data_IF_780754919171
#
_entry.id   IF_780754919171
#
_cell.length_a   1.000
_cell.length_b   1.000
_cell.length_c   1.000
_cell.angle_alpha   90.00
_cell.angle_beta   90.00
_cell.angle_gamma   90.00
#
_symmetry.space_group_name_H-M   'P 1'
#
loop_
_entity.id
_entity.type
_entity.pdbx_description
1 polymer ?
#
# COMPACT_ATOMS: atom_id res chain seq x y z
N UNK A 1 25.36 25.66 -9.42
CA UNK A 1 25.33 25.29 -8.70
C UNK A 1 24.38 23.74 -8.18
N UNK A 2 24.99 23.05 -7.75
CA UNK A 2 24.72 21.60 -7.20
C UNK A 2 23.92 20.68 -8.17
N UNK A 3 24.86 20.03 -9.07
CA UNK A 3 24.26 18.18 -8.81
C UNK A 3 24.03 17.94 -7.89
N UNK A 4 23.11 16.97 -7.10
CA UNK A 4 23.43 15.86 -6.46
C UNK A 4 22.50 14.48 -6.65
N UNK A 5 23.24 14.27 -7.54
CA UNK A 5 23.09 12.40 -7.93
C UNK A 5 23.44 12.19 -6.72
N UNK A 6 22.69 11.77 -5.74
CA UNK A 6 22.90 10.94 -4.46
C UNK A 6 21.67 10.26 -3.89
N UNK A 7 21.28 8.83 -4.17
CA UNK A 7 20.02 8.66 -4.07
C UNK A 7 19.82 8.51 -2.03
N UNK A 8 19.34 10.17 -1.57
CA UNK A 8 19.65 9.74 -0.17
C UNK A 8 17.74 10.22 0.15
N UNK A 9 16.52 9.48 0.67
CA UNK A 9 15.66 9.59 0.89
C UNK A 9 16.27 11.11 1.94
N UNK A 10 15.11 12.09 1.70
CA UNK A 10 14.71 13.16 2.69
C UNK A 10 14.18 12.89 4.25
N UNK A 11 14.94 13.24 5.07
CA UNK A 11 14.84 12.84 6.65
C UNK A 11 13.52 14.06 7.05
N UNK A 12 13.40 14.74 6.57
CA UNK A 12 11.85 15.45 7.07
C UNK A 12 10.91 15.54 5.91
N UNK A 13 9.63 15.42 6.22
CA UNK A 13 8.45 16.00 4.98
C UNK A 13 7.62 17.16 5.44
N UNK A 14 7.98 17.87 4.32
CA UNK A 14 7.00 19.52 4.49
C UNK A 14 5.66 19.07 4.65
N UNK A 15 5.80 18.22 4.10
CA UNK A 15 3.23 18.05 4.11
C UNK A 15 3.04 16.67 4.60
N UNK A 16 3.83 15.99 5.43
CA UNK A 16 3.90 14.46 6.61
C UNK A 16 2.43 13.75 6.38
N UNK A 17 1.24 14.76 6.89
CA UNK A 17 -0.52 14.33 7.28
C UNK A 17 -0.89 14.80 5.97
N UNK A 18 -0.37 15.13 4.24
CA UNK A 18 -1.33 14.86 2.95
C UNK A 18 -0.47 13.54 2.63
N UNK A 19 0.78 13.34 3.25
CA UNK A 19 1.48 12.20 2.25
C UNK A 19 0.87 11.00 2.83
N UNK A 20 0.91 10.93 4.00
CA UNK A 20 0.09 10.07 4.76
C UNK A 20 -0.93 9.32 4.36
N UNK A 21 -2.08 10.65 4.33
CA UNK A 21 -3.36 10.81 3.74
C UNK A 21 -3.22 10.05 2.49
N UNK A 22 -2.63 10.43 1.57
CA UNK A 22 -2.24 9.62 0.41
C UNK A 22 -1.90 8.38 0.17
N UNK A 23 -0.91 7.90 0.97
CA UNK A 23 -0.46 6.44 1.27
C UNK A 23 -1.25 5.32 1.78
N UNK A 24 -2.63 6.00 2.71
CA UNK A 24 -3.56 5.42 3.37
C UNK A 24 -4.42 5.17 2.49
N UNK A 25 -4.98 6.16 1.55
CA UNK A 25 -6.13 5.90 0.36
C UNK A 25 -5.45 5.09 -0.73
N UNK A 26 -4.19 5.13 -0.85
CA UNK A 26 -3.39 4.14 -1.92
C UNK A 26 -3.34 2.38 -1.06
N UNK A 27 -3.37 2.55 -0.32
CA UNK A 27 -3.47 1.53 0.75
C UNK A 27 -5.25 0.28 0.89
N UNK A 28 -5.69 1.37 1.09
CA UNK A 28 -7.01 1.07 0.83
C UNK A 28 -8.05 0.66 -0.14
N UNK A 29 -7.05 0.86 -1.07
CA UNK A 29 -7.64 0.79 -2.83
C UNK A 29 -8.59 1.81 -3.30
N UNK A 30 -8.34 3.06 -2.51
CA UNK A 30 -9.39 4.25 -2.79
C UNK A 30 -8.62 5.28 -4.08
N UNK A 31 -7.27 4.72 -4.75
CA UNK A 31 -6.92 5.46 -6.15
C UNK A 31 -6.29 4.19 -6.74
N UNK A 32 -7.13 4.22 -8.36
CA UNK A 32 -6.57 3.59 -8.89
C UNK A 32 -5.19 4.09 -9.92
N UNK A 33 -4.31 2.83 -10.41
CA UNK A 33 -2.96 3.47 -10.89
C UNK A 33 -1.79 4.50 -10.35
N UNK A 34 -2.33 3.82 -8.65
CA UNK A 34 -1.40 5.24 -7.64
C UNK A 34 -0.01 4.27 -7.38
N UNK A 35 0.32 2.76 -7.96
CA UNK A 35 1.31 2.41 -7.31
C UNK A 35 2.68 3.17 -8.20
N UNK A 36 2.90 4.00 -9.10
CA UNK A 36 3.76 4.69 -8.95
C UNK A 36 4.10 5.69 -8.51
N UNK A 37 3.33 6.33 -8.06
CA UNK A 37 3.12 7.80 -7.36
C UNK A 37 3.52 7.48 -5.95
N UNK A 38 3.35 5.93 -5.87
CA UNK A 38 3.79 5.33 -4.51
C UNK A 38 5.09 5.33 -4.00
N UNK A 39 5.77 4.37 -5.31
CA UNK A 39 7.14 4.15 -5.39
C UNK A 39 8.02 5.16 -5.13
N UNK A 40 7.45 6.47 -5.57
CA UNK A 40 8.23 7.73 -6.75
C UNK A 40 8.67 8.22 -5.05
N UNK A 41 7.17 8.48 -3.89
CA UNK A 41 7.29 9.25 -3.05
C UNK A 41 8.48 8.55 -1.42
N UNK A 42 8.00 6.81 -2.06
CA UNK A 42 8.62 5.82 -0.79
C UNK A 42 10.12 6.24 -1.28
N UNK A 43 10.82 6.40 -2.79
CA UNK A 43 11.82 6.58 -2.79
C UNK A 43 12.82 7.79 -2.41
N UNK A 44 12.05 9.05 -2.07
CA UNK A 44 12.71 10.44 -2.13
C UNK A 44 12.44 10.61 -0.63
N UNK A 45 11.48 9.81 0.21
CA UNK A 45 10.95 10.38 1.36
C UNK A 45 10.98 9.34 2.77
N UNK A 46 12.16 9.43 3.88
CA UNK A 46 12.05 8.51 4.64
C UNK A 46 11.02 8.39 5.86
N UNK A 47 10.42 9.28 6.10
CA UNK A 47 9.50 8.95 6.84
C UNK A 47 7.98 8.90 6.41
N UNK A 48 7.99 8.91 4.89
CA UNK A 48 6.55 8.18 4.24
C UNK A 48 6.96 6.74 3.96
N UNK A 49 8.65 6.28 4.04
CA UNK A 49 8.49 4.90 3.49
C UNK A 49 8.31 4.34 5.33
N UNK A 50 8.42 4.98 6.18
CA UNK A 50 8.90 4.04 7.66
C UNK A 50 7.19 3.92 7.88
N UNK A 51 6.41 5.04 7.79
CA UNK A 51 5.00 5.13 8.02
C UNK A 51 4.28 3.84 7.20
N UNK A 52 4.91 4.11 5.97
CA UNK A 52 3.58 2.79 5.02
C UNK A 52 4.64 1.31 4.98
N UNK A 53 5.88 1.20 5.81
CA UNK A 53 5.96 0.35 6.34
C UNK A 53 5.14 -0.46 7.45
N UNK A 54 5.09 0.56 8.02
CA UNK A 54 4.40 0.73 9.55
C UNK A 54 2.64 -0.04 8.98
N UNK A 55 2.34 0.73 8.34
CA UNK A 55 0.62 0.32 7.71
C UNK A 55 0.77 -0.66 7.30
N UNK A 56 2.00 -1.46 6.57
CA UNK A 56 1.61 -2.56 5.73
C UNK A 56 1.59 -3.78 6.68
N UNK A 57 3.07 -3.75 8.01
CA UNK A 57 3.10 -4.74 8.59
C UNK A 57 1.85 -4.37 9.84
N UNK A 58 1.14 -3.76 10.05
CA UNK A 58 -0.22 -3.53 11.18
C UNK A 58 -1.22 -4.30 9.97
N UNK A 59 -1.36 -4.54 8.73
CA UNK A 59 -1.88 -5.02 7.81
C UNK A 59 -2.31 -6.45 7.58
N UNK A 60 -0.54 -6.90 8.04
CA UNK A 60 -0.70 -8.35 7.97
C UNK A 60 -0.80 -9.15 9.14
N UNK A 61 -0.48 -8.11 10.54
CA UNK A 61 -1.38 -8.68 11.68
C UNK A 61 -2.25 -8.84 11.55
N UNK A 62 -2.83 -7.99 11.15
CA UNK A 62 -4.36 -7.94 10.90
C UNK A 62 -5.24 -9.23 10.09
N UNK A 63 -4.28 -9.20 9.02
CA UNK A 63 -4.77 -10.63 8.14
C UNK A 63 -4.43 -11.96 8.79
N UNK A 64 -3.39 -11.83 9.44
CA UNK A 64 -3.01 -13.33 10.04
C UNK A 64 -3.33 -13.58 11.50
N UNK A 65 -3.68 -12.09 12.44
CA UNK A 65 -4.62 -12.47 13.90
C UNK A 65 -5.76 -12.32 14.03
N UNK A 66 -6.52 -11.68 13.27
CA UNK A 66 -7.43 -11.08 13.57
C UNK A 66 -8.67 -11.63 12.68
N UNK A 67 -8.59 -11.88 11.42
CA UNK A 67 -9.01 -12.75 11.10
C UNK A 67 -9.14 -13.89 10.23
N UNK A 68 -9.55 -15.02 11.46
CA UNK A 68 -9.46 -16.05 11.18
C UNK A 68 -10.40 -16.72 10.89
N UNK A 69 -11.11 -15.88 9.97
CA UNK A 69 -12.70 -15.99 9.09
C UNK A 69 -11.93 -16.87 7.71
N UNK A 70 -12.41 -17.84 7.85
CA UNK A 70 -12.01 -18.99 6.48
C UNK A 70 -13.05 -18.20 5.60
N UNK A 71 -12.33 -18.64 4.28
CA UNK A 71 -13.11 -17.71 3.09
C UNK A 71 -14.82 -18.65 3.37
N UNK A 72 -16.01 -18.39 3.44
CA UNK A 72 -16.87 -19.26 3.23
C UNK A 72 -16.46 -20.18 1.80
N UNK A 73 -16.92 -21.86 1.76
CA UNK A 73 -16.57 -22.45 0.27
C UNK A 73 -17.28 -22.29 -0.75
N UNK A 74 -18.70 -21.89 -0.22
CA UNK A 74 -19.60 -22.12 -1.13
C UNK A 74 -18.97 -20.15 -2.27
N UNK A 75 -18.94 -19.62 -1.45
CA UNK A 75 -18.47 -18.16 -2.08
C UNK A 75 -17.21 -18.43 -2.65
N UNK A 76 -16.18 -19.17 -2.37
CA UNK A 76 -14.93 -19.28 -3.19
C UNK A 76 -14.84 -20.52 -4.23
N UNK A 77 -16.13 -21.21 -4.45
CA UNK A 77 -16.50 -21.70 -5.42
C UNK A 77 -17.32 -21.59 -6.75
N UNK A 78 -18.75 -20.32 -5.97
CA UNK A 78 -18.74 -19.62 -6.65
C UNK A 78 -18.47 -18.83 -7.96
N UNK A 79 -17.56 -18.34 -6.87
CA UNK A 79 -16.31 -17.16 -7.85
C UNK A 79 -15.35 -17.57 -8.57
N UNK A 80 -14.78 -19.25 -8.93
CA UNK A 80 -14.25 -20.08 -9.76
C UNK A 80 -15.24 -20.26 -10.42
N UNK A 81 -16.30 -20.29 -10.31
CA UNK A 81 -17.65 -20.98 -11.67
C UNK A 81 -17.62 -19.42 -12.32
N UNK A 82 -18.20 -19.10 -12.04
CA UNK A 82 -18.06 -17.62 -12.87
C UNK A 82 -16.86 -17.39 -13.45
N UNK A 83 -15.39 -17.13 -13.09
CA UNK A 83 -14.48 -17.41 -13.66
C UNK A 83 -13.90 -18.32 -15.20
N UNK A 84 -14.78 -19.40 -14.80
CA UNK A 84 -14.74 -20.51 -15.89
C UNK A 84 -15.46 -19.78 -16.89
N UNK A 85 -16.68 -19.65 -16.56
CA UNK A 85 -17.71 -19.14 -17.28
C UNK A 85 -17.22 -17.79 -18.10
N UNK A 86 -16.45 -17.45 -17.97
CA UNK A 86 -15.71 -15.91 -18.63
C UNK A 86 -14.70 -16.43 -19.85
N UNK A 87 -14.26 -17.62 -19.36
CA UNK A 87 -12.83 -18.30 -20.12
C UNK A 87 -13.67 -18.89 -21.45
#
# INVERSE_FOLDING_TARGET
>A
MNEETSQSRKLKCDDTSKCFQLLESILDGEMDNSKEVLKEKLAKCQPCFEHFHLEQAIRDVLKTRCTKQEVPTELADCIRQKIQDIK
#
